data_IF_181389057672
#
_entry.id   IF_181389057672
#
_cell.length_a   1.000
_cell.length_b   1.000
_cell.length_c   1.000
_cell.angle_alpha   90.00
_cell.angle_beta   90.00
_cell.angle_gamma   90.00
#
_symmetry.space_group_name_H-M   'P 1'
#
loop_
_entity.id
_entity.type
_entity.pdbx_description
1 polymer ?
#
# COMPACT_ATOMS: atom_id res chain seq x y z
N UNK A 1 5.97 -1.22 -11.56
CA UNK A 1 4.45 -0.73 -11.65
C UNK A 1 3.49 0.32 -10.60
N UNK A 2 3.07 0.82 -11.10
CA UNK A 2 2.59 2.32 -10.25
C UNK A 2 1.05 2.25 -10.56
N UNK A 3 0.50 3.08 -8.44
CA UNK A 3 -0.63 2.79 -8.69
C UNK A 3 -0.94 4.18 -8.22
N UNK A 4 -2.06 5.16 -9.04
CA UNK A 4 -2.24 6.92 -8.14
C UNK A 4 -3.49 6.54 -7.42
N UNK A 5 -3.77 7.36 -6.00
CA UNK A 5 -5.37 7.23 -5.34
C UNK A 5 -4.33 8.60 -4.56
N UNK A 6 -6.00 9.38 -4.46
CA UNK A 6 -6.18 10.65 -3.66
C UNK A 6 -5.18 9.85 -1.79
N UNK A 7 -4.09 10.60 -1.48
CA UNK A 7 -3.96 10.62 0.12
C UNK A 7 -3.36 11.56 0.68
N UNK A 8 -3.85 12.21 1.96
CA UNK A 8 -3.60 13.00 2.22
C UNK A 8 -4.50 14.36 1.86
N UNK A 9 -3.22 15.09 1.17
CA UNK A 9 -4.01 16.38 0.86
C UNK A 9 -4.14 16.41 -0.69
N UNK A 10 -3.74 15.36 -1.34
CA UNK A 10 -3.59 15.42 -2.98
C UNK A 10 -3.73 14.16 -3.45
N UNK A 11 -3.30 13.52 -5.02
CA UNK A 11 -2.67 12.73 -5.80
C UNK A 11 -1.37 12.22 -5.18
N UNK A 12 -1.35 11.24 -5.17
CA UNK A 12 0.39 10.06 -4.92
C UNK A 12 0.44 9.18 -5.62
N UNK A 13 1.78 9.46 -6.53
CA UNK A 13 2.10 7.98 -7.41
C UNK A 13 2.53 7.02 -5.99
N UNK A 14 2.28 6.19 -6.26
CA UNK A 14 2.99 4.69 -5.36
C UNK A 14 3.86 3.76 -6.55
N UNK A 15 4.84 3.63 -5.79
CA UNK A 15 5.88 2.25 -6.58
C UNK A 15 6.43 1.68 -5.57
N UNK A 16 5.97 0.19 -5.64
CA UNK A 16 6.63 -0.53 -5.01
C UNK A 16 7.77 -0.80 -6.17
N UNK A 17 8.83 -0.64 -6.18
CA UNK A 17 10.13 -0.81 -7.20
C UNK A 17 10.81 -1.99 -6.30
N UNK A 18 12.17 -2.44 -7.24
CA UNK A 18 12.79 -3.29 -6.51
C UNK A 18 13.27 -2.96 -5.31
N UNK A 19 14.01 -2.04 -5.10
CA UNK A 19 14.35 -1.24 -3.41
C UNK A 19 13.23 -1.49 -2.52
N UNK A 20 12.01 -1.00 -3.35
CA UNK A 20 11.08 -0.85 -1.97
C UNK A 20 10.58 -2.05 -1.82
N UNK A 21 10.70 -3.37 -2.35
CA UNK A 21 10.50 -4.60 -2.46
C UNK A 21 11.41 -4.79 -1.40
N UNK A 22 12.47 -5.27 -1.39
CA UNK A 22 13.77 -5.35 -0.62
C UNK A 22 13.51 -4.68 0.89
N UNK A 23 13.22 -3.44 0.82
CA UNK A 23 13.23 -2.64 2.05
C UNK A 23 11.77 -3.52 3.13
N UNK A 24 10.87 -3.47 2.04
CA UNK A 24 9.52 -4.66 2.56
C UNK A 24 10.13 -5.78 2.98
N UNK A 25 10.71 -6.33 2.91
CA UNK A 25 11.29 -7.69 3.37
C UNK A 25 11.83 -7.79 4.14
N UNK A 26 12.77 -6.61 4.49
CA UNK A 26 13.84 -6.56 5.54
C UNK A 26 12.80 -5.87 6.68
N UNK A 27 11.72 -4.71 6.50
CA UNK A 27 10.71 -4.64 7.84
C UNK A 27 9.66 -5.55 7.97
N UNK A 28 9.35 -6.12 7.13
CA UNK A 28 8.19 -7.19 7.78
C UNK A 28 8.89 -8.79 8.11
N UNK A 29 10.53 -9.26 7.60
CA UNK A 29 11.01 -10.06 7.88
C UNK A 29 10.53 -11.41 7.34
N UNK A 30 9.74 -10.96 6.12
CA UNK A 30 8.98 -11.73 5.03
C UNK A 30 9.79 -11.97 3.57
N UNK A 31 8.96 -13.03 2.84
CA UNK A 31 9.41 -12.53 1.64
C UNK A 31 8.02 -11.76 1.23
N UNK A 32 8.09 -11.50 -0.17
CA UNK A 32 6.81 -10.37 -0.98
C UNK A 32 5.93 -11.54 -1.35
N UNK A 33 6.29 -12.85 -1.57
CA UNK A 33 4.84 -13.83 -1.49
C UNK A 33 4.38 -14.04 -0.37
N UNK A 34 4.93 -14.28 0.70
CA UNK A 34 4.39 -14.50 1.93
C UNK A 34 3.82 -13.08 2.27
N UNK A 35 3.95 -11.96 2.13
CA UNK A 35 3.16 -10.61 2.20
C UNK A 35 2.21 -11.02 1.27
N UNK A 36 1.96 -10.83 0.24
CA UNK A 36 1.21 -10.93 -0.25
C UNK A 36 -0.04 -12.27 -0.02
N UNK A 37 0.67 -13.18 0.27
CA UNK A 37 -0.53 -14.37 0.79
C UNK A 37 -1.02 -13.99 1.66
N UNK A 38 -0.62 -13.51 2.74
CA UNK A 38 -0.93 -12.73 3.95
C UNK A 38 -2.19 -11.72 3.97
N UNK A 39 -2.10 -10.48 3.03
CA UNK A 39 -3.08 -9.52 2.82
C UNK A 39 -4.28 -10.24 1.92
N UNK A 40 -4.06 -11.50 1.09
CA UNK A 40 -5.48 -12.04 0.62
C UNK A 40 -5.80 -13.02 1.61
N UNK A 41 -5.45 -13.51 2.88
CA UNK A 41 -6.16 -14.50 4.18
C UNK A 41 -6.44 -13.39 5.26
N UNK A 42 -6.25 -11.66 4.65
CA UNK A 42 -6.35 -11.01 5.98
C UNK A 42 -5.62 -11.43 7.04
N UNK A 43 -4.29 -12.09 7.43
CA UNK A 43 -3.59 -12.30 8.13
C UNK A 43 -2.51 -11.37 8.26
N UNK A 44 -2.67 -10.05 7.87
CA UNK A 44 -2.07 -9.23 7.77
C UNK A 44 -1.64 -7.95 9.31
N UNK A 45 -0.65 -8.11 9.59
CA UNK A 45 -0.17 -6.82 10.60
C UNK A 45 -0.44 -5.18 10.43
N UNK A 46 -0.75 -4.81 11.09
CA UNK A 46 -1.51 -2.99 10.57
C UNK A 46 -0.01 -2.85 10.31
N UNK A 47 1.27 -2.67 11.04
CA UNK A 47 2.51 -1.87 10.11
C UNK A 47 2.41 -2.46 9.02
N UNK A 48 2.62 -3.58 8.68
CA UNK A 48 2.59 -4.42 7.26
C UNK A 48 1.81 -2.89 5.93
N UNK A 49 0.38 -2.52 6.49
CA UNK A 49 0.16 -1.71 5.13
C UNK A 49 0.37 -0.34 5.14
N UNK A 50 1.22 -0.14 6.68
CA UNK A 50 2.06 1.09 7.13
C UNK A 50 3.65 1.24 6.20
N UNK A 51 4.17 0.36 6.08
CA UNK A 51 5.38 -0.05 5.47
C UNK A 51 4.82 -0.22 4.18
N UNK A 52 3.89 -0.63 3.45
CA UNK A 52 3.77 -0.92 1.74
C UNK A 52 3.01 0.47 1.88
N UNK A 53 2.36 1.53 2.51
CA UNK A 53 1.93 2.79 1.70
C UNK A 53 3.53 3.56 1.77
N UNK A 54 4.12 3.46 2.97
CA UNK A 54 5.31 4.44 2.99
C UNK A 54 6.15 3.99 1.93
N UNK A 55 7.00 2.65 1.44
CA UNK A 55 7.49 2.44 0.69
C UNK A 55 7.10 2.47 -1.03
N UNK A 56 5.69 2.49 -0.61
CA UNK A 56 5.22 3.02 -1.82
C UNK A 56 5.36 4.23 -2.17
N UNK A 57 5.37 5.40 -1.65
CA UNK A 57 5.27 6.67 -1.62
C UNK A 57 6.80 6.89 -1.87
N UNK A 58 7.63 6.64 -0.94
CA UNK A 58 8.58 6.64 -2.12
C UNK A 58 9.22 6.03 -2.95
N UNK A 59 8.86 4.78 -3.07
CA UNK A 59 9.15 3.84 -4.99
C UNK A 59 8.25 5.20 -5.76
N UNK A 60 7.25 6.16 -5.46
CA UNK A 60 6.75 7.17 -6.28
C UNK A 60 7.33 8.78 -5.99
N UNK A 61 8.37 8.46 -5.79
CA UNK A 61 9.48 9.56 -5.98
C UNK A 61 9.09 10.95 -4.35
N UNK A 62 8.23 10.72 -3.35
CA UNK A 62 7.94 10.93 -2.11
C UNK A 62 9.14 11.33 -1.25
N UNK A 63 10.15 11.73 -0.56
CA UNK A 63 11.15 11.96 0.01
C UNK A 63 11.00 10.77 1.60
N UNK A 64 11.89 10.33 2.12
CA UNK A 64 11.53 9.30 2.93
C UNK A 64 11.21 9.98 4.38
N UNK A 65 11.44 11.24 4.53
CA UNK A 65 10.82 11.94 5.52
C UNK A 65 9.53 12.51 5.00
N UNK A 66 9.02 12.72 4.06
CA UNK A 66 7.97 13.38 3.50
C UNK A 66 6.89 11.95 3.64
N UNK A 67 7.28 11.40 3.14
CA UNK A 67 6.16 9.97 3.49
C UNK A 67 6.00 9.13 5.07
N UNK A 68 7.16 8.94 5.30
CA UNK A 68 7.18 8.94 6.75
C UNK A 68 5.75 9.95 7.81
N UNK A 69 5.76 11.29 7.50
CA UNK A 69 5.04 12.36 7.76
C UNK A 69 3.49 11.87 7.68
N UNK A 70 3.42 11.70 6.33
CA UNK A 70 2.37 11.18 5.58
C UNK A 70 1.65 9.97 6.29
N UNK A 71 2.21 8.96 6.20
CA UNK A 71 1.27 7.80 6.55
C UNK A 71 1.38 8.00 8.27
N UNK A 72 2.20 8.81 9.07
CA UNK A 72 1.78 9.35 10.48
C UNK A 72 0.84 9.44 10.66
N UNK A 73 0.19 10.92 9.67
CA UNK A 73 -0.51 11.84 10.00
C UNK A 73 -2.01 11.18 9.34
N UNK A 74 -2.12 10.28 7.94
CA UNK A 74 -3.15 10.06 7.12
C UNK A 74 -3.11 8.62 7.37
N UNK A 75 -2.60 7.92 7.85
CA UNK A 75 -3.15 6.35 7.54
C UNK A 75 -2.67 5.34 9.18
N UNK A 76 -2.29 5.74 9.90
CA UNK A 76 -1.96 5.45 11.65
C UNK A 76 -3.25 5.57 12.16
N UNK A 77 -3.54 6.91 11.85
CA UNK A 77 -4.81 7.42 12.98
C UNK A 77 -6.42 6.53 12.61
N UNK A 78 -6.15 6.12 11.33
CA UNK A 78 -7.48 5.36 10.36
C UNK A 78 -8.02 4.20 10.89
N UNK A 79 -9.00 4.33 11.12
CA UNK A 79 -9.82 2.60 10.60
C UNK A 79 -8.97 1.56 10.39
N UNK A 80 -8.65 0.11 10.16
CA UNK A 80 -7.35 -0.84 9.82
C UNK A 80 -8.46 -0.87 8.36
N UNK A 81 -9.85 -0.87 8.16
CA UNK A 81 -10.22 -1.20 7.04
C UNK A 81 -10.65 -0.14 5.93
N UNK A 82 -9.98 1.37 6.53
CA UNK A 82 -9.99 2.47 5.64
C UNK A 82 -8.46 2.41 5.09
N UNK A 83 -7.72 1.82 5.37
CA UNK A 83 -6.02 1.84 5.46
C UNK A 83 -6.76 1.04 4.44
N UNK A 84 -6.33 -0.58 5.10
CA UNK A 84 -6.63 -1.71 3.72
C UNK A 84 -6.65 -1.79 2.31
N UNK A 85 -7.77 -1.20 1.77
CA UNK A 85 -7.60 -1.23 0.22
C UNK A 85 -6.34 -0.38 -0.36
N UNK A 86 -5.67 0.89 0.17
CA UNK A 86 -4.90 1.69 -0.41
C UNK A 86 -3.86 0.16 -0.55
N UNK A 87 -3.48 0.07 0.49
CA UNK A 87 -1.94 -0.43 0.55
C UNK A 87 -2.39 -2.15 0.14
N UNK A 88 -3.51 -2.81 0.24
CA UNK A 88 -3.99 -3.73 -1.14
C UNK A 88 -3.41 -3.34 -2.10
N UNK A 89 -3.96 -2.26 -3.35
CA UNK A 89 -3.81 -1.76 -4.63
C UNK A 89 -2.41 -1.74 -4.85
N UNK A 90 -1.85 -1.13 -4.02
CA UNK A 90 -0.15 -0.37 -3.82
C UNK A 90 0.51 -2.47 -4.44
N UNK A 91 0.10 -2.88 -3.17
CA UNK A 91 1.00 -4.43 -3.01
C UNK A 91 0.39 -5.17 -4.31
N UNK A 92 -0.91 -4.77 -4.90
CA UNK A 92 -1.39 -5.95 -6.29
C UNK A 92 -0.96 -5.32 -7.46
N UNK A 93 -0.47 -3.85 -7.66
CA UNK A 93 -0.09 -2.79 -8.84
C UNK A 93 1.57 -3.37 -9.18
N UNK A 94 1.79 -4.16 -7.86
CA UNK A 94 3.31 -4.75 -7.87
C UNK A 94 3.75 -6.27 -8.10
N UNK A 95 2.47 -7.07 -7.72
CA UNK A 95 2.10 -8.35 -8.06
C UNK A 95 1.83 -8.87 -9.32
N UNK A 96 0.92 -8.50 -9.58
CA UNK A 96 0.13 -8.48 -10.84
C UNK A 96 0.88 -8.07 -12.15
N UNK A 97 1.90 -6.57 -12.26
CA UNK A 97 2.41 -6.38 -13.33
C UNK A 97 1.24 -5.18 -14.17
N UNK A 98 -0.15 -5.10 -13.84
CA UNK A 98 -1.16 -4.05 -14.33
C UNK A 98 -0.98 -2.98 -13.22
N UNK A 99 -1.41 -1.89 -13.98
CA UNK A 99 -2.11 -1.04 -12.82
C UNK A 99 -3.13 -1.00 -11.90
N UNK A 100 -3.16 -1.43 -10.81
CA UNK A 100 -4.44 -1.69 -9.92
C UNK A 100 -5.52 -1.49 -10.54
N UNK A 101 -6.90 -2.57 -11.20
CA UNK A 101 -8.04 -1.39 -11.56
C UNK A 101 -8.68 -1.31 -10.19
N UNK A 102 -9.17 -0.38 -9.75
CA UNK A 102 -9.56 -0.35 -8.24
C UNK A 102 -10.23 -1.28 -8.00
N UNK A 103 -10.20 -1.93 -7.30
CA UNK A 103 -11.42 -2.31 -6.08
C UNK A 103 -12.48 -1.29 -5.48
N UNK A 104 -12.30 -0.21 -5.51
CA UNK A 104 -13.14 0.77 -5.52
C UNK A 104 -14.94 0.03 -5.91
N UNK A 105 -14.78 -0.37 -7.32
CA UNK A 105 -16.16 -0.53 -7.75
C UNK A 105 -17.02 -1.84 -7.63
N UNK A 106 -16.28 -2.56 -7.05
CA UNK A 106 -16.69 -4.24 -6.48
C UNK A 106 -17.09 -3.86 -4.91
N UNK A 107 -17.05 -2.81 -4.07
CA UNK A 107 -17.38 -2.79 -2.70
C UNK A 107 -18.47 -1.52 -2.88
N UNK A 108 -18.75 -1.00 -3.85
CA UNK A 108 -20.36 -0.29 -3.91
C UNK A 108 -21.03 -0.92 -4.80
N UNK A 109 -20.78 -1.72 -5.26
CA UNK A 109 -22.36 -2.95 -5.92
C UNK A 109 -22.67 -3.88 -4.85
N UNK A 110 -22.06 -4.37 -3.80
CA UNK A 110 -22.69 -5.25 -3.14
C UNK A 110 -23.41 -4.30 -1.97
N UNK A 111 -23.65 -3.24 -1.74
CA UNK A 111 -23.80 -2.14 -0.82
C UNK A 111 -25.49 -1.48 -1.53
N UNK A 112 -25.61 -2.13 -2.65
CA UNK A 112 -26.99 -1.56 -3.51
C UNK A 112 -27.87 -2.90 -3.60
#
# INVERSE_FOLDING_TARGET
>A
MQHTAFFGEGEKTFALTTEMILELERKTGIGIAALYARFMRQEFHFADMIEIIRTGLIGGGISPADAQTLVDTYAKPRPVMEVFPLAFNILDARWSGSEAAAINDALVQVAE
#
